data_IF_402545481208
#
_entry.id   IF_402545481208
#
_cell.length_a   1.000
_cell.length_b   1.000
_cell.length_c   1.000
_cell.angle_alpha   90.00
_cell.angle_beta   90.00
_cell.angle_gamma   90.00
#
_symmetry.space_group_name_H-M   'P 1'
#
loop_
_entity.id
_entity.type
_entity.pdbx_description
1 polymer ?
#
# COMPACT_ATOMS: atom_id res chain seq x y z
N UNK A 1 -4.19 -13.57 0.37
CA UNK A 1 -4.85 -13.43 1.22
C UNK A 1 -4.79 -13.51 2.78
N UNK A 2 -3.42 -13.29 3.33
CA UNK A 2 -3.29 -13.28 4.62
C UNK A 2 -3.29 -11.47 4.23
N UNK A 3 -2.66 -11.24 3.77
CA UNK A 3 -2.34 -9.98 3.63
C UNK A 3 -3.56 -8.99 3.17
N UNK A 4 -4.35 -9.63 2.32
CA UNK A 4 -5.49 -8.70 2.10
C UNK A 4 -6.41 -8.45 3.74
N UNK A 5 -6.48 -9.88 4.36
CA UNK A 5 -7.26 -9.97 5.79
C UNK A 5 -6.43 -8.96 6.87
N UNK A 6 -5.30 -8.84 6.76
CA UNK A 6 -4.82 -7.86 7.75
C UNK A 6 -5.11 -5.95 7.07
N UNK A 7 -4.87 -6.15 5.51
CA UNK A 7 -5.68 -4.80 5.83
C UNK A 7 -6.84 -4.44 5.92
N UNK A 8 -7.88 -5.29 5.76
CA UNK A 8 -9.05 -5.03 6.08
C UNK A 8 -9.33 -5.20 7.53
N UNK A 9 -8.49 -5.82 8.46
CA UNK A 9 -8.79 -5.53 10.01
C UNK A 9 -7.94 -4.23 10.73
N UNK A 10 -7.00 -4.23 9.64
CA UNK A 10 -6.37 -2.54 10.53
C UNK A 10 -7.42 -1.48 9.44
N UNK A 11 -7.92 -1.51 8.92
CA UNK A 11 -8.66 -0.57 8.49
C UNK A 11 -10.19 -0.22 9.05
N UNK A 12 -10.73 -1.60 9.77
CA UNK A 12 -11.62 -1.96 10.40
C UNK A 12 -11.34 -1.05 11.93
N UNK A 13 -9.87 -0.80 12.43
CA UNK A 13 -9.76 -0.14 13.58
C UNK A 13 -10.16 -0.69 14.56
N UNK A 14 -9.50 -0.52 15.84
CA UNK A 14 -9.62 -1.02 17.32
C UNK A 14 -8.55 -2.41 17.66
N UNK A 15 -8.16 -2.48 19.10
CA UNK A 15 -7.08 -3.50 19.20
C UNK A 15 -7.23 -4.51 19.05
N UNK A 16 -8.54 -5.50 19.08
CA UNK A 16 -8.34 -6.56 18.92
C UNK A 16 -8.25 -6.98 17.18
N UNK A 17 -9.37 -6.10 16.70
CA UNK A 17 -8.67 -6.16 14.88
C UNK A 17 -7.05 -5.86 14.68
N UNK A 18 -6.54 -5.37 15.52
CA UNK A 18 -4.91 -4.70 15.36
C UNK A 18 -4.17 -6.43 16.01
N UNK A 19 -5.10 -6.69 17.09
CA UNK A 19 -4.21 -8.14 17.39
C UNK A 19 -4.57 -9.09 15.92
N UNK A 20 -5.50 -9.35 15.70
CA UNK A 20 -6.01 -10.26 14.84
C UNK A 20 -5.13 -10.07 13.36
N UNK A 21 -4.61 -8.75 13.00
CA UNK A 21 -3.96 -8.24 12.09
C UNK A 21 -2.66 -8.90 11.82
N UNK A 22 -1.91 -8.47 13.67
CA UNK A 22 -0.52 -8.95 14.10
C UNK A 22 -0.47 -10.62 13.99
N UNK A 23 -1.47 -11.23 14.24
CA UNK A 23 -1.66 -12.67 14.30
C UNK A 23 -1.59 -13.37 12.76
N UNK A 24 -2.34 -12.38 11.37
CA UNK A 24 -2.05 -12.98 10.20
C UNK A 24 -0.44 -12.82 10.01
N UNK A 25 -0.12 -11.68 9.95
CA UNK A 25 1.22 -11.17 9.55
C UNK A 25 2.33 -12.39 9.95
N UNK A 26 2.15 -12.92 11.59
CA UNK A 26 3.03 -13.66 12.10
C UNK A 26 2.83 -15.01 11.49
N UNK A 27 1.35 -15.59 10.89
CA UNK A 27 1.43 -16.84 10.09
C UNK A 27 2.02 -16.75 9.12
N UNK A 28 2.10 -15.64 8.35
CA UNK A 28 2.75 -15.99 7.05
C UNK A 28 4.30 -15.70 7.38
N UNK A 29 4.92 -15.21 8.36
CA UNK A 29 6.29 -14.87 8.93
C UNK A 29 6.75 -16.36 9.27
N UNK A 30 5.90 -16.88 10.05
CA UNK A 30 6.21 -18.27 10.43
C UNK A 30 6.50 -19.44 9.56
N UNK A 31 5.68 -19.59 8.11
CA UNK A 31 5.59 -20.09 7.23
C UNK A 31 6.42 -19.94 6.27
N UNK A 32 7.38 -18.76 6.46
CA UNK A 32 8.82 -18.37 5.68
C UNK A 32 10.03 -18.98 6.33
N UNK A 33 9.52 -19.27 7.70
CA UNK A 33 11.06 -20.21 8.22
C UNK A 33 11.40 -18.59 8.88
N UNK A 34 10.81 -17.86 9.28
CA UNK A 34 11.32 -16.93 10.44
C UNK A 34 10.69 -17.18 11.72
N UNK A 35 11.45 -17.21 12.38
CA UNK A 35 11.54 -17.84 13.74
C UNK A 35 10.66 -17.35 14.93
N UNK A 36 10.03 -17.97 15.62
CA UNK A 36 8.56 -17.23 16.15
C UNK A 36 9.26 -16.54 17.48
N UNK A 37 10.34 -16.48 17.59
CA UNK A 37 11.41 -15.49 18.61
C UNK A 37 10.96 -14.21 17.82
N UNK A 38 11.02 -13.46 17.06
CA UNK A 38 11.16 -12.70 16.36
C UNK A 38 9.43 -12.35 15.60
N UNK A 39 8.73 -13.04 16.33
CA UNK A 39 6.88 -12.11 15.58
C UNK A 39 6.96 -11.30 16.06
N UNK A 40 5.41 -10.65 15.87
CA UNK A 40 5.50 -9.41 15.53
C UNK A 40 4.52 -9.08 17.18
N UNK A 41 4.82 -8.39 18.30
CA UNK A 41 3.93 -7.80 19.66
C UNK A 41 2.63 -7.51 19.78
N UNK A 42 1.86 -7.70 20.10
CA UNK A 42 0.49 -6.78 20.19
C UNK A 42 1.00 -5.62 20.94
N UNK A 43 2.06 -5.01 21.13
CA UNK A 43 2.82 -4.03 21.74
C UNK A 43 2.42 -2.82 21.01
N UNK A 44 2.66 -3.35 19.29
CA UNK A 44 2.87 -2.90 18.46
C UNK A 44 1.79 -1.44 18.26
N UNK A 45 1.71 -0.51 17.50
CA UNK A 45 0.70 0.23 17.60
C UNK A 45 0.12 0.25 16.02
N UNK A 46 -1.06 0.36 15.83
CA UNK A 46 -1.65 0.74 14.56
C UNK A 46 -0.63 1.00 13.25
N UNK A 47 0.07 1.99 13.44
CA UNK A 47 0.88 2.96 12.45
C UNK A 47 2.56 1.43 12.18
N UNK A 48 2.70 1.26 13.42
CA UNK A 48 4.00 0.24 13.21
C UNK A 48 3.52 -1.06 12.11
N UNK A 49 1.91 -1.63 12.81
CA UNK A 49 1.40 -2.77 12.42
C UNK A 49 1.11 -2.92 10.54
N UNK A 50 0.65 -1.35 10.13
CA UNK A 50 0.60 -0.69 8.77
C UNK A 50 1.99 -0.75 8.08
N UNK A 51 3.24 -0.12 9.28
CA UNK A 51 4.65 -0.63 8.08
C UNK A 51 5.07 -1.97 7.80
N UNK A 52 4.92 -2.75 9.14
CA UNK A 52 4.78 -4.01 8.94
C UNK A 52 4.42 -4.64 8.00
N UNK A 53 3.17 -4.35 7.85
CA UNK A 53 2.14 -4.89 6.85
C UNK A 53 2.49 -4.30 5.25
N UNK A 54 3.19 -3.02 4.75
CA UNK A 54 3.90 -2.63 4.10
C UNK A 54 4.98 -3.26 3.67
N UNK A 55 5.66 -3.67 4.07
CA UNK A 55 7.04 -4.03 4.29
C UNK A 55 7.17 -5.53 3.88
N UNK A 56 5.74 -6.71 4.53
CA UNK A 56 5.59 -8.19 3.89
C UNK A 56 4.88 -7.41 2.43
N UNK A 57 4.14 -6.67 2.57
CA UNK A 57 3.40 -6.65 0.93
C UNK A 57 5.07 -6.23 -0.26
N UNK A 58 5.62 -5.69 0.09
CA UNK A 58 7.05 -5.28 -0.79
C UNK A 58 7.74 -6.43 -0.84
N UNK A 59 8.00 -7.63 0.23
CA UNK A 59 8.68 -8.25 0.06
C UNK A 59 8.22 -9.29 -0.93
N UNK A 60 7.08 -9.65 -0.65
CA UNK A 60 6.24 -10.64 -1.58
C UNK A 60 5.99 -10.37 -2.89
N UNK A 61 5.17 -9.20 -3.39
CA UNK A 61 5.03 -8.74 -5.07
C UNK A 61 6.16 -8.05 -5.11
N UNK A 62 7.59 -8.04 -5.11
CA UNK A 62 8.59 -7.19 -5.79
C UNK A 62 8.46 -8.08 -7.39
N UNK A 63 8.59 -6.58 -8.29
CA UNK A 63 8.87 -7.13 -9.57
C UNK A 63 7.13 -7.59 -10.19
N UNK A 64 6.29 -7.77 -9.37
CA UNK A 64 5.07 -7.80 -9.73
C UNK A 64 3.78 -6.42 -10.12
N UNK A 65 4.37 -5.69 -9.71
CA UNK A 65 3.54 -4.71 -10.02
C UNK A 65 2.57 -4.01 -9.00
N UNK A 66 2.41 -4.77 -8.15
CA UNK A 66 1.15 -4.88 -7.13
C UNK A 66 1.97 -3.76 -5.99
N UNK A 67 2.92 -3.31 -5.83
CA UNK A 67 3.38 -2.05 -4.55
C UNK A 67 3.00 -0.93 -5.25
N UNK A 68 2.67 -0.60 -6.53
CA UNK A 68 1.95 0.72 -7.17
C UNK A 68 0.60 0.48 -7.29
N UNK A 69 -0.33 -0.47 -6.59
CA UNK A 69 -1.55 -0.28 -6.42
C UNK A 69 -1.94 -0.38 -4.85
N UNK A 70 -0.87 -0.72 -4.52
CA UNK A 70 -1.04 -0.69 -2.96
C UNK A 70 -0.59 0.80 -2.34
N UNK A 71 0.17 1.39 -3.14
CA UNK A 71 0.36 2.60 -2.47
C UNK A 71 -0.62 4.07 -3.20
N UNK A 72 -0.99 3.57 -4.16
CA UNK A 72 -2.46 4.28 -4.97
C UNK A 72 -3.30 4.47 -3.79
N UNK A 73 -3.88 2.76 -3.57
CA UNK A 73 -4.69 2.66 -2.09
C UNK A 73 -4.94 3.09 -1.43
N UNK A 74 -3.65 3.16 -0.46
CA UNK A 74 -3.75 3.86 0.78
C UNK A 74 -3.06 5.39 0.79
N UNK A 75 -3.06 6.04 -0.98
CA UNK A 75 -2.82 7.42 -0.46
C UNK A 75 -1.61 7.68 -0.20
N UNK A 76 -0.49 7.44 -0.42
CA UNK A 76 0.97 6.95 0.09
C UNK A 76 1.41 8.75 -1.36
N UNK A 77 1.83 9.73 0.08
CA UNK A 77 2.68 11.07 -0.37
C UNK A 77 4.06 10.48 -1.02
N UNK A 78 4.62 9.39 -0.21
CA UNK A 78 6.34 9.40 -0.52
C UNK A 78 6.00 8.19 -0.69
N UNK A 79 6.89 7.41 -1.85
CA UNK A 79 6.94 6.52 -2.48
C UNK A 79 8.53 6.06 -1.73
N UNK A 80 8.56 4.59 -1.12
CA UNK A 80 10.02 4.50 -0.51
C UNK A 80 11.11 4.00 -1.66
N UNK A 81 12.09 5.14 -1.70
CA UNK A 81 13.26 4.67 -2.40
C UNK A 81 12.66 5.44 -3.77
N UNK A 82 11.73 5.90 -3.91
CA UNK A 82 11.34 6.74 -4.86
C UNK A 82 11.44 8.24 -4.37
N UNK A 83 11.39 8.91 -5.98
CA UNK A 83 11.42 10.60 -5.60
C UNK A 83 10.41 11.38 -4.62
N UNK A 84 10.53 12.00 -4.00
CA UNK A 84 9.97 13.41 -2.73
C UNK A 84 8.47 13.45 -4.22
N UNK A 85 7.53 12.92 -4.21
CA UNK A 85 6.03 13.34 -4.50
C UNK A 85 5.02 13.27 -4.08
N UNK A 86 4.22 13.98 -3.88
CA UNK A 86 2.60 14.34 -3.77
C UNK A 86 1.52 13.57 -3.88
N UNK A 87 0.81 12.98 -2.95
CA UNK A 87 -0.40 12.36 -3.59
C UNK A 87 -0.87 13.18 -4.69
N UNK A 88 -1.00 13.66 -4.64
CA UNK A 88 -1.92 14.95 -6.29
C UNK A 88 -1.25 14.90 -7.09
N UNK A 89 0.15 14.45 -7.39
CA UNK A 89 0.70 14.31 -8.77
C UNK A 89 0.53 13.67 -9.31
N UNK A 90 0.72 13.60 -10.34
CA UNK A 90 -0.03 12.72 -11.92
C UNK A 90 0.45 11.23 -11.30
N UNK A 91 1.40 10.99 -10.45
CA UNK A 91 1.83 9.99 -10.19
C UNK A 91 1.22 8.61 -10.31
N UNK A 92 -0.04 8.69 -9.85
CA UNK A 92 -0.80 7.61 -9.49
C UNK A 92 -1.87 7.94 -11.06
N UNK A 93 -1.92 8.81 -11.83
CA UNK A 93 -3.23 9.10 -12.65
C UNK A 93 -2.33 9.08 -14.12
N UNK A 94 -2.17 8.15 -15.20
CA UNK A 94 -1.71 7.97 -16.48
C UNK A 94 -2.56 9.37 -17.02
N UNK A 95 -1.65 10.00 -17.76
CA UNK A 95 -2.19 11.09 -18.67
C UNK A 95 -2.66 10.19 -20.17
N UNK A 96 -3.16 11.11 -20.49
CA UNK A 96 -4.20 11.15 -21.60
C UNK A 96 -2.36 10.91 -22.55
N UNK A 97 -2.88 9.70 -23.53
CA UNK A 97 -2.04 9.69 -24.69
C UNK A 97 -2.16 11.32 -25.65
N UNK A 98 -0.49 11.09 -26.02
CA UNK A 98 -0.77 12.86 -26.73
C UNK A 98 -1.66 12.74 -28.31
N UNK A 99 -1.64 11.61 -28.71
CA UNK A 99 -2.51 11.38 -29.61
C UNK A 99 -4.11 11.82 -29.33
N UNK A 100 -4.48 11.41 -28.27
CA UNK A 100 -5.47 11.76 -28.15
C UNK A 100 -5.96 13.13 -27.98
N UNK A 101 -5.31 13.92 -27.43
CA UNK A 101 -5.71 15.14 -27.26
C UNK A 101 -5.38 15.72 -28.63
N UNK A 102 -4.41 15.39 -29.34
CA UNK A 102 -3.98 15.98 -30.95
C UNK A 102 -5.20 15.26 -31.82
N UNK A 103 -5.57 14.37 -32.30
CA UNK A 103 -6.39 14.18 -32.74
C UNK A 103 -8.07 13.43 -33.01
N UNK A 104 -8.23 13.50 -31.18
CA UNK A 104 -9.35 12.42 -30.69
C UNK A 104 -10.34 13.24 -30.02
N UNK A 105 -9.68 14.93 -30.48
CA UNK A 105 -10.62 16.23 -29.98
C UNK A 105 -11.21 15.96 -27.78
N UNK A 106 -9.46 15.45 -27.44
CA UNK A 106 -10.02 15.61 -26.00
C UNK A 106 -9.19 16.11 -25.72
N UNK A 107 -9.28 16.79 -24.13
CA UNK A 107 -8.41 17.73 -23.40
C UNK A 107 -7.54 17.30 -22.69
N UNK A 108 -6.27 17.36 -22.14
CA UNK A 108 -6.11 16.90 -21.33
C UNK A 108 -6.70 17.90 -19.63
N UNK A 109 -7.17 16.61 -18.56
CA UNK A 109 -7.86 17.32 -17.61
C UNK A 109 -6.37 17.83 -16.59
N UNK A 110 -6.92 18.96 -15.98
CA UNK A 110 -5.88 19.69 -15.59
C UNK A 110 -6.14 19.01 -14.10
N UNK A 111 -4.95 19.38 -13.28
CA UNK A 111 -5.09 18.91 -12.03
C UNK A 111 -5.99 19.55 -10.98
N UNK A 112 -6.71 19.27 -10.82
CA UNK A 112 -7.81 19.80 -10.01
C UNK A 112 -7.71 20.07 -9.18
N UNK A 113 -7.57 20.51 -9.40
CA UNK A 113 -8.09 21.49 -9.21
C UNK A 113 -9.43 21.60 -8.45
N UNK A 114 -10.21 21.91 -8.86
CA UNK A 114 -11.80 21.50 -8.83
C UNK A 114 -11.67 20.26 -7.88
N UNK A 115 -10.42 19.64 -6.88
CA UNK A 115 -11.07 18.43 -6.28
C UNK A 115 -11.15 18.74 -5.07
#
# INVERSE_FOLDING_TARGET
>A
VYYTLTECLLRKGGSTNKNLAIDHLNTVRNHRNIPASVNLQYTLSGDEVWDELRKEWQKEFIGDGQMFYYYKRNGYASIPNGPALTYDDKVYVFPLPQAEIDFGGRVELVDNENK
#
